data_IF_000229522736
#
_entry.id   IF_000229522736
#
_cell.length_a   1.000
_cell.length_b   1.000
_cell.length_c   1.000
_cell.angle_alpha   90.00
_cell.angle_beta   90.00
_cell.angle_gamma   90.00
#
_symmetry.space_group_name_H-M   'P 1'
#
loop_
_entity.id
_entity.type
_entity.pdbx_description
1 polymer ?
#
# COMPACT_ATOMS: atom_id res chain seq x y z
N UNK A 1 13.41 4.69 -11.12
CA UNK A 1 12.29 4.13 -10.30
C UNK A 1 11.90 2.51 -9.96
N UNK A 2 11.93 2.29 -9.24
CA UNK A 2 11.62 0.73 -8.85
C UNK A 2 9.88 0.64 -9.18
N UNK A 3 9.71 -0.84 -9.66
CA UNK A 3 8.32 -0.94 -10.00
C UNK A 3 8.40 -2.25 -9.09
N UNK A 4 6.72 -2.49 -8.49
CA UNK A 4 6.57 -3.67 -7.89
C UNK A 4 4.81 -4.13 -8.80
N UNK A 5 4.86 -5.14 -8.08
CA UNK A 5 3.26 -5.55 -8.55
C UNK A 5 2.70 -5.94 -7.92
N UNK A 6 1.43 -5.87 -7.73
CA UNK A 6 0.25 -6.61 -6.56
C UNK A 6 -0.39 -7.39 -7.79
N UNK A 7 -0.93 -8.70 -7.26
CA UNK A 7 -1.49 -9.68 -7.84
C UNK A 7 -2.90 -9.09 -6.93
N UNK A 8 -4.09 -8.99 -7.64
CA UNK A 8 -5.62 -9.07 -7.10
C UNK A 8 -6.43 -9.63 -8.38
N UNK A 9 -6.99 -10.83 -7.32
CA UNK A 9 -8.60 -11.08 -8.21
C UNK A 9 -7.74 -11.68 -10.18
N UNK A 10 -6.52 -12.55 -10.19
CA UNK A 10 -5.90 -12.69 -11.05
C UNK A 10 -5.98 -11.29 -12.36
N UNK A 11 -5.53 -9.83 -11.17
CA UNK A 11 -4.76 -8.92 -12.40
C UNK A 11 -3.79 -8.70 -11.72
N UNK A 12 -2.76 -7.77 -12.46
CA UNK A 12 -1.92 -8.20 -11.85
C UNK A 12 -1.33 -6.19 -12.51
N UNK A 13 -0.57 -5.25 -10.68
CA UNK A 13 -1.26 -3.59 -10.62
C UNK A 13 -0.19 -3.94 -10.80
N UNK A 14 0.30 -2.52 -11.60
CA UNK A 14 1.50 -1.96 -11.23
C UNK A 14 1.53 -1.04 -9.67
N UNK A 15 2.63 -1.03 -9.30
CA UNK A 15 2.88 -0.30 -7.95
C UNK A 15 4.13 0.89 -8.68
N UNK A 16 3.51 1.93 -8.75
CA UNK A 16 4.90 2.80 -8.86
C UNK A 16 5.35 3.89 -7.62
N UNK A 17 6.29 2.90 -7.47
CA UNK A 17 7.63 2.72 -5.84
C UNK A 17 8.11 4.39 -5.59
N UNK A 18 8.10 5.44 -4.76
CA UNK A 18 8.72 6.34 -4.08
C UNK A 18 10.29 5.64 -4.11
N UNK A 19 10.85 6.17 -3.92
CA UNK A 19 12.47 6.25 -3.53
C UNK A 19 12.88 6.71 -2.43
N UNK A 20 12.77 5.62 -0.79
CA UNK A 20 12.85 6.13 0.16
C UNK A 20 13.61 4.99 1.40
N UNK A 21 14.03 5.38 2.17
CA UNK A 21 14.04 4.33 3.25
C UNK A 21 13.24 2.55 3.15
N UNK A 22 11.97 3.70 3.37
CA UNK A 22 10.98 2.32 3.56
C UNK A 22 10.89 1.60 2.15
N UNK A 23 10.17 1.72 0.98
CA UNK A 23 10.43 1.14 -0.13
C UNK A 23 11.77 0.31 0.01
N UNK A 24 13.02 0.50 0.33
CA UNK A 24 14.30 -0.05 0.11
C UNK A 24 14.07 -1.31 0.95
N UNK A 25 13.39 -0.99 2.17
CA UNK A 25 13.08 -2.40 3.05
C UNK A 25 12.19 -3.07 2.36
N UNK A 26 11.28 -2.70 1.80
CA UNK A 26 9.73 -3.25 1.56
C UNK A 26 9.92 -4.41 0.80
N UNK A 27 11.06 -3.79 -0.21
CA UNK A 27 11.14 -5.01 -1.67
C UNK A 27 11.87 -6.42 -1.02
N UNK A 28 12.87 -6.00 -0.15
CA UNK A 28 13.77 -7.00 0.26
C UNK A 28 12.91 -8.65 0.39
N UNK A 29 12.32 -8.46 1.65
CA UNK A 29 11.41 -9.96 1.71
C UNK A 29 10.43 -10.39 0.94
N UNK A 30 10.24 -9.56 -0.42
CA UNK A 30 9.58 -10.02 -1.34
C UNK A 30 9.71 -11.43 -2.12
N UNK A 31 9.09 -12.01 -2.45
CA UNK A 31 7.51 -12.34 -2.93
C UNK A 31 6.61 -11.88 -1.40
N UNK A 32 5.44 -11.60 -1.10
CA UNK A 32 5.11 -11.70 -0.28
C UNK A 32 3.02 -11.96 -0.46
N UNK A 33 2.80 -12.79 0.06
CA UNK A 33 1.45 -12.99 0.27
C UNK A 33 0.62 -12.18 1.63
N UNK A 34 -0.37 -11.28 1.56
CA UNK A 34 -0.87 -10.65 2.50
C UNK A 34 -2.83 -10.91 2.17
N UNK A 35 -3.22 -11.21 3.69
CA UNK A 35 -4.44 -11.11 3.38
C UNK A 35 -4.77 -9.11 4.55
N UNK A 36 -5.43 -8.53 3.85
CA UNK A 36 -5.71 -6.95 3.87
C UNK A 36 -7.31 -7.16 4.30
N UNK A 37 -7.37 -6.61 5.52
CA UNK A 37 -8.93 -6.17 6.35
C UNK A 37 -9.32 -4.70 5.49
N UNK A 38 -10.54 -4.25 5.60
CA UNK A 38 -10.88 -3.28 5.07
C UNK A 38 -11.32 -2.26 5.89
N UNK A 39 -11.27 -0.89 6.26
CA UNK A 39 -11.72 0.04 7.53
C UNK A 39 -12.52 1.37 7.18
N UNK A 40 -13.46 1.29 7.08
CA UNK A 40 -14.11 2.61 6.86
C UNK A 40 -14.30 3.06 5.22
N UNK A 41 -14.34 1.64 4.49
CA UNK A 41 -14.95 1.89 3.27
C UNK A 41 -14.08 2.36 2.75
N UNK A 42 -12.81 2.70 2.97
CA UNK A 42 -11.92 3.56 2.12
C UNK A 42 -10.61 3.39 1.71
N UNK A 43 -10.10 2.03 2.75
CA UNK A 43 -8.62 1.33 2.72
C UNK A 43 -8.40 0.15 2.93
N UNK A 44 -7.73 -0.72 2.37
CA UNK A 44 -7.22 -2.24 2.72
C UNK A 44 -6.16 -1.50 3.45
N UNK A 45 -6.01 -2.68 4.90
CA UNK A 45 -4.77 -2.54 5.63
C UNK A 45 -4.37 -3.93 5.83
N UNK A 46 -2.77 -3.84 6.30
CA UNK A 46 -2.56 -5.78 6.47
C UNK A 46 -1.06 -5.15 7.44
N UNK A 47 -1.00 -5.55 8.50
CA UNK A 47 0.04 -5.69 9.54
C UNK A 47 1.40 -6.64 8.78
N UNK A 48 2.56 -5.84 8.41
CA UNK A 48 3.64 -6.54 8.39
C UNK A 48 4.56 -7.53 9.51
N UNK A 49 5.09 -9.05 9.61
CA UNK A 49 6.03 -9.03 10.37
C UNK A 49 7.07 -8.75 10.89
N UNK A 50 6.89 -7.53 9.96
CA UNK A 50 8.55 -6.68 10.49
C UNK A 50 8.24 -5.12 10.37
N UNK A 51 9.31 -4.69 10.98
CA UNK A 51 8.49 -3.24 11.33
C UNK A 51 10.01 -2.61 9.77
N UNK A 52 9.63 -1.42 9.22
CA UNK A 52 10.22 -0.62 8.00
C UNK A 52 10.68 0.65 8.48
N UNK A 53 11.68 0.84 8.20
CA UNK A 53 11.76 2.54 8.06
C UNK A 53 10.87 3.17 8.04
N UNK A 54 11.00 4.48 8.35
CA UNK A 54 9.77 5.66 8.68
C UNK A 54 10.03 6.83 7.38
N UNK A 55 9.07 8.02 7.07
CA UNK A 55 9.76 8.81 6.50
C UNK A 55 8.14 9.62 6.60
N UNK A 56 7.96 10.07 7.82
CA UNK A 56 6.40 10.16 8.19
C UNK A 56 6.12 11.23 7.43
N UNK A 57 5.19 11.88 6.92
CA UNK A 57 4.95 13.34 6.18
C UNK A 57 3.35 13.43 6.51
N UNK A 58 2.53 14.72 6.92
CA UNK A 58 1.44 14.74 6.28
C UNK A 58 0.53 14.85 5.54
N UNK A 59 -0.22 14.01 4.35
CA UNK A 59 -0.30 14.33 3.25
C UNK A 59 -1.21 15.08 3.15
N UNK A 60 -2.35 15.15 3.89
CA UNK A 60 -3.64 16.13 4.05
C UNK A 60 -4.37 15.77 3.22
N UNK A 61 -4.49 14.52 1.92
CA UNK A 61 -4.87 14.26 1.09
C UNK A 61 -4.77 13.36 0.25
N UNK A 62 -5.79 12.20 0.15
CA UNK A 62 -5.10 11.05 -0.42
C UNK A 62 -5.84 10.68 -1.01
N UNK A 63 -5.80 9.99 -2.03
CA UNK A 63 -5.69 9.37 -3.63
C UNK A 63 -6.03 8.10 -4.06
N UNK A 64 -7.19 7.96 -4.24
CA UNK A 64 -7.78 6.65 -4.64
C UNK A 64 -6.35 5.80 -5.40
N UNK A 65 -5.68 4.53 -4.66
CA UNK A 65 -4.59 4.03 -5.62
C UNK A 65 -3.45 4.13 -4.56
N UNK A 66 -3.50 5.19 -3.71
CA UNK A 66 -2.17 5.31 -3.09
C UNK A 66 -1.83 4.14 -2.25
N UNK A 67 -0.57 3.73 -2.01
CA UNK A 67 -0.25 2.84 -1.22
C UNK A 67 0.92 3.61 -0.17
N UNK A 68 0.93 3.43 1.28
CA UNK A 68 1.59 4.21 2.07
C UNK A 68 1.56 3.07 3.78
N UNK A 69 2.35 3.52 4.53
CA UNK A 69 2.62 2.80 5.61
C UNK A 69 2.58 3.59 6.61
N UNK A 70 1.41 3.12 7.56
CA UNK A 70 0.77 4.28 8.80
C UNK A 70 1.73 2.91 10.00
N UNK A 71 2.11 4.22 10.75
CA UNK A 71 3.06 3.03 11.90
C UNK A 71 4.05 2.52 11.04
N UNK A 72 4.98 1.90 11.32
CA UNK A 72 6.06 1.67 10.75
C UNK A 72 5.77 -0.34 10.41
N UNK A 73 4.64 -0.51 10.53
CA UNK A 73 4.44 -1.62 9.96
C UNK A 73 2.98 -2.29 9.46
N UNK A 74 1.90 -1.52 9.28
CA UNK A 74 1.15 -0.99 9.04
C UNK A 74 0.87 -0.65 6.91
N UNK A 75 0.66 -1.74 5.96
CA UNK A 75 0.85 -1.64 5.33
C UNK A 75 -0.63 -1.33 4.64
N UNK A 76 -1.30 -0.07 3.68
CA UNK A 76 -2.41 0.53 3.34
C UNK A 76 -2.33 0.61 2.18
N UNK A 77 -3.34 0.26 1.54
CA UNK A 77 -3.64 0.64 0.07
C UNK A 77 -5.11 1.40 0.28
N UNK A 78 -5.02 2.50 -0.29
CA UNK A 78 -6.52 3.26 -0.12
C UNK A 78 -7.31 3.25 -1.70
N UNK A 79 -8.27 2.93 -1.59
CA UNK A 79 -9.48 2.90 -2.88
C UNK A 79 -10.21 3.49 -2.87
N UNK A 80 -10.43 5.06 -2.52
CA UNK A 80 -11.10 5.86 -2.18
C UNK A 80 -10.25 7.54 -1.86
N UNK A 81 -10.53 8.27 -2.24
CA UNK A 81 -9.93 9.61 -2.27
C UNK A 81 -10.77 10.31 -0.81
N UNK A 82 -9.76 10.90 -0.06
CA UNK A 82 -10.48 11.59 0.77
C UNK A 82 -9.24 12.30 2.07
N UNK A 83 -9.96 13.30 2.49
CA UNK A 83 -9.00 13.98 3.29
C UNK A 83 -8.42 13.33 5.07
N UNK A 84 -7.28 14.02 5.33
CA UNK A 84 -6.43 12.65 6.67
C UNK A 84 -6.28 13.68 7.41
N UNK A 85 -6.18 13.69 8.26
CA UNK A 85 -4.90 14.27 9.26
C UNK A 85 -4.08 13.64 9.94
N UNK A 86 -4.03 11.87 9.65
CA UNK A 86 -3.18 11.25 9.97
C UNK A 86 -1.76 11.44 9.26
N UNK A 87 -0.55 11.20 9.62
CA UNK A 87 1.00 11.37 9.13
C UNK A 87 1.24 9.61 8.61
N UNK A 88 1.85 9.65 7.46
CA UNK A 88 1.49 8.26 6.69
C UNK A 88 3.52 8.06 6.48
N UNK A 89 3.94 7.29 6.23
CA UNK A 89 5.29 7.27 5.05
C UNK A 89 4.71 6.79 3.56
N UNK A 90 5.18 7.74 2.83
CA UNK A 90 4.81 6.85 1.37
C UNK A 90 5.57 5.95 1.20
N UNK A 91 4.95 5.34 0.17
CA UNK A 91 5.51 3.80 -0.49
C UNK A 91 5.09 3.82 -2.04
N UNK A 92 4.31 4.37 -2.65
CA UNK A 92 3.64 4.46 -4.04
C UNK A 92 2.69 4.85 -4.17
N UNK A 93 1.73 4.23 -5.45
CA UNK A 93 0.51 4.57 -6.34
C UNK A 93 0.31 3.73 -7.07
N UNK A 94 -0.64 3.17 -7.23
CA UNK A 94 -1.63 1.92 -8.20
C UNK A 94 -2.40 3.30 -8.87
N UNK A 95 -1.67 3.05 -10.25
CA UNK A 95 -2.43 4.39 -11.42
C UNK A 95 -3.96 3.60 -12.15
N UNK A 96 -4.27 2.06 -12.01
CA UNK A 96 -5.45 2.02 -12.34
C UNK A 96 -6.42 0.57 -11.65
N UNK A 97 -6.13 1.53 -10.12
CA UNK A 97 -6.52 0.02 -9.11
C UNK A 97 -8.14 -0.20 -9.12
N UNK A 98 -8.80 -1.05 -9.62
CA UNK A 98 -9.90 -1.45 -9.80
C UNK A 98 -11.20 -1.39 -9.16
N UNK A 99 -12.40 -0.85 -8.96
CA UNK A 99 -13.49 -0.42 -7.68
C UNK A 99 -13.03 -1.70 -6.55
N UNK A 100 -12.43 -1.45 -5.88
CA UNK A 100 -13.03 -2.32 -4.52
C UNK A 100 -14.36 -2.21 -3.65
N UNK A 101 -14.56 -3.14 -3.04
CA UNK A 101 -15.80 -2.87 -2.23
C UNK A 101 -15.30 -3.33 -0.25
N UNK A 102 -16.03 -3.02 0.18
CA UNK A 102 -15.49 -2.90 2.21
C UNK A 102 -15.56 -4.75 2.37
N UNK A 103 -14.90 -5.75 1.57
CA UNK A 103 -14.38 -7.11 1.72
C UNK A 103 -13.42 -7.09 1.91
N UNK A 104 -12.88 -8.30 2.91
CA UNK A 104 -11.08 -8.65 2.41
C UNK A 104 -10.87 -9.13 1.43
N UNK A 105 -9.41 -8.62 1.32
CA UNK A 105 -9.05 -9.36 0.11
C UNK A 105 -7.81 -10.09 0.19
N UNK A 106 -7.37 -10.78 -0.25
CA UNK A 106 -5.77 -11.42 -0.53
C UNK A 106 -5.24 -11.05 -1.74
N UNK A 107 -4.23 -10.57 -1.70
CA UNK A 107 -2.72 -9.60 -2.57
C UNK A 107 -1.61 -10.67 -2.97
N UNK A 108 -0.50 -10.35 -3.37
CA UNK A 108 0.36 -11.09 -3.68
C UNK A 108 1.42 -10.20 -4.29
N UNK A 109 2.15 -9.42 -3.89
CA UNK A 109 3.25 -8.46 -3.62
C UNK A 109 4.23 -8.81 -4.43
N UNK A 110 5.15 -8.51 -5.59
CA UNK A 110 6.32 -9.11 -6.06
C UNK A 110 7.11 -7.89 -7.38
N UNK A 111 8.42 -8.36 -7.14
CA UNK A 111 8.81 -7.13 -8.34
C UNK A 111 8.71 -7.83 -9.89
N UNK A 112 7.79 -8.83 -9.96
CA UNK A 112 7.81 -9.36 -11.61
C UNK A 112 6.34 -9.35 -11.64
#
# INVERSE_FOLDING_TARGET
MAKIYANLNNEKLEINLEENSTTSALVKPLPLDIAMNDLNKNEKYAYLDNSLPTNTYSPKHIEAGDVMLFGDNCLVIFYESFDTSYSYSKIGHINNLPSLDDGNISISIDVK
#
